data_IF_598178692764
#
_entry.id   IF_598178692764
#
_cell.length_a   1.000
_cell.length_b   1.000
_cell.length_c   1.000
_cell.angle_alpha   90.00
_cell.angle_beta   90.00
_cell.angle_gamma   90.00
#
_symmetry.space_group_name_H-M   'P 1'
#
loop_
_entity.id
_entity.type
_entity.pdbx_description
1 polymer ?
#
# COMPACT_ATOMS: atom_id res chain seq x y z
N UNK A 1 -2.04 21.29 -0.18
CA UNK A 1 -3.09 20.54 -0.76
C UNK A 1 -2.81 19.31 -0.66
N UNK A 2 -3.14 18.34 -0.70
CA UNK A 2 -2.36 16.83 -0.42
C UNK A 2 -3.66 16.07 -1.33
N UNK A 3 -2.75 15.16 -2.37
CA UNK A 3 -3.27 14.54 -3.54
C UNK A 3 -4.47 13.90 -3.45
N UNK A 4 -5.07 13.71 -2.07
CA UNK A 4 -6.53 12.85 -2.07
C UNK A 4 -7.55 13.95 -1.38
N UNK A 5 -7.45 15.28 -1.60
CA UNK A 5 -8.45 15.59 -0.67
C UNK A 5 -9.40 16.06 -1.37
N UNK A 6 -9.74 15.97 -2.46
CA UNK A 6 -11.01 16.05 -3.28
C UNK A 6 -12.06 15.03 -3.57
N UNK A 7 -11.28 13.21 -3.15
CA UNK A 7 -12.05 12.75 -3.71
C UNK A 7 -11.92 11.05 -2.47
N UNK A 8 -13.37 11.70 -1.53
CA UNK A 8 -13.34 10.39 -0.25
C UNK A 8 -13.82 9.38 -0.33
N UNK A 9 -14.69 8.95 -1.76
CA UNK A 9 -14.88 7.72 -2.61
C UNK A 9 -13.85 6.76 -2.93
N UNK A 10 -12.67 7.11 -2.76
CA UNK A 10 -11.42 6.71 -3.81
C UNK A 10 -11.24 5.02 -3.18
N UNK A 11 -11.93 4.07 -4.11
CA UNK A 11 -11.40 2.71 -3.70
C UNK A 11 -10.19 2.14 -3.72
N UNK A 12 -10.08 2.82 -5.38
CA UNK A 12 -8.32 2.43 -5.52
C UNK A 12 -7.69 3.62 -5.70
N UNK A 13 -6.09 3.73 -5.20
CA UNK A 13 -5.18 4.40 -5.55
C UNK A 13 -3.76 4.05 -5.96
N UNK A 14 -2.89 4.29 -7.17
CA UNK A 14 -1.92 3.38 -7.51
C UNK A 14 -0.75 5.18 -7.48
N UNK A 15 0.10 5.48 -6.55
CA UNK A 15 1.22 6.52 -6.60
C UNK A 15 2.54 5.64 -6.85
N UNK A 16 3.07 4.36 -7.69
CA UNK A 16 3.65 3.65 -8.57
C UNK A 16 5.24 4.82 -8.61
N UNK A 17 6.17 4.70 -8.41
CA UNK A 17 7.42 5.53 -8.47
C UNK A 17 7.38 6.99 -8.29
N UNK A 18 6.36 7.65 -8.26
CA UNK A 18 6.25 8.39 -7.60
C UNK A 18 7.46 9.68 -6.75
N UNK A 19 8.76 9.65 -7.21
CA UNK A 19 9.52 10.10 -6.38
C UNK A 19 10.01 11.58 -5.86
N UNK A 20 8.75 12.48 -6.35
CA UNK A 20 8.80 13.90 -6.16
C UNK A 20 7.54 13.99 -5.10
N UNK A 21 6.82 12.70 -4.34
CA UNK A 21 6.35 12.98 -3.34
C UNK A 21 7.06 13.16 -2.34
N UNK A 22 6.30 13.69 -1.59
CA UNK A 22 6.60 14.18 0.16
C UNK A 22 5.67 14.01 0.62
N UNK A 23 6.16 13.31 1.68
CA UNK A 23 5.41 13.31 3.20
C UNK A 23 3.86 14.29 3.56
N UNK A 24 4.37 15.31 3.67
CA UNK A 24 3.21 16.59 3.25
C UNK A 24 2.44 16.37 2.42
N UNK A 25 2.58 16.06 0.87
CA UNK A 25 1.48 15.63 -0.03
C UNK A 25 1.02 14.31 -0.22
N UNK A 26 1.37 13.45 0.98
CA UNK A 26 0.37 11.92 1.38
C UNK A 26 -0.30 12.29 2.52
N UNK A 27 -0.23 13.15 3.16
CA UNK A 27 -0.89 13.42 4.10
C UNK A 27 -2.44 13.44 4.42
N UNK A 28 -3.17 13.65 3.01
CA UNK A 28 -4.96 13.66 2.61
C UNK A 28 -4.90 11.72 2.43
N UNK A 29 -3.56 10.76 2.34
CA UNK A 29 -4.35 9.52 2.53
C UNK A 29 -4.84 9.27 3.57
N UNK A 30 -5.17 9.45 4.97
CA UNK A 30 -5.71 9.50 6.09
C UNK A 30 -7.41 9.77 5.72
N UNK A 31 -7.96 10.85 4.46
CA UNK A 31 -9.00 11.20 4.28
C UNK A 31 -9.78 10.12 3.48
N UNK A 32 -9.15 9.16 2.97
CA UNK A 32 -9.63 7.93 1.95
C UNK A 32 -10.13 6.76 3.20
N UNK A 33 -11.35 6.85 3.16
CA UNK A 33 -12.15 5.98 4.17
C UNK A 33 -12.26 4.84 3.61
N UNK A 34 -13.11 4.96 2.50
CA UNK A 34 -13.55 3.94 1.67
C UNK A 34 -12.04 3.01 0.67
N UNK A 35 -11.06 3.64 0.75
CA UNK A 35 -9.72 2.49 0.33
C UNK A 35 -9.74 1.18 0.47
N UNK A 36 -9.87 1.16 -0.49
CA UNK A 36 -9.46 -0.89 -0.42
C UNK A 36 -8.13 -1.14 -1.39
N UNK A 37 -7.61 -0.72 -2.15
CA UNK A 37 -6.17 -1.05 -2.49
C UNK A 37 -4.82 0.24 -2.90
N UNK A 38 -4.33 0.25 -2.23
CA UNK A 38 -3.22 1.26 -1.95
C UNK A 38 -1.69 0.37 -2.68
N UNK A 39 -1.24 1.24 -3.44
CA UNK A 39 0.00 1.02 -4.13
C UNK A 39 1.30 2.16 -4.22
N UNK A 40 2.12 2.63 -2.89
CA UNK A 40 2.89 3.51 -2.84
C UNK A 40 4.48 2.59 -3.07
N UNK A 41 4.60 1.75 -4.37
CA UNK A 41 5.61 1.00 -4.48
C UNK A 41 7.13 2.20 -4.88
N UNK A 42 8.02 2.54 -4.37
CA UNK A 42 9.23 3.12 -4.90
C UNK A 42 9.27 4.48 -4.17
N UNK A 43 8.22 4.80 -3.67
CA UNK A 43 7.83 6.02 -3.74
C UNK A 43 8.44 6.73 -1.83
N UNK A 44 9.66 8.09 -2.44
CA UNK A 44 10.53 8.15 -1.00
C UNK A 44 9.75 9.17 -0.30
N UNK A 45 8.65 9.04 -0.32
CA UNK A 45 7.83 10.33 0.48
C UNK A 45 7.07 9.75 1.68
N UNK A 46 7.02 7.54 1.49
CA UNK A 46 6.75 7.34 2.52
C UNK A 46 7.35 7.15 3.92
N UNK A 47 7.11 7.59 4.95
CA UNK A 47 7.49 7.23 6.00
C UNK A 47 6.87 6.58 6.94
N UNK A 48 6.71 6.40 8.46
CA UNK A 48 6.24 6.24 9.52
C UNK A 48 4.84 6.88 9.57
N UNK A 49 4.84 8.26 9.73
CA UNK A 49 4.13 9.24 9.47
C UNK A 49 2.91 9.12 8.48
N UNK A 50 3.28 8.58 7.37
CA UNK A 50 2.46 8.58 6.03
C UNK A 50 1.63 7.00 6.38
N UNK A 51 2.56 5.92 6.78
CA UNK A 51 2.06 4.84 7.27
C UNK A 51 0.80 4.82 8.70
N UNK A 52 0.59 5.65 9.45
CA UNK A 52 -0.28 6.14 10.63
C UNK A 52 -1.59 6.70 10.28
N UNK A 53 -1.04 7.37 9.37
CA UNK A 53 -1.79 7.92 8.14
C UNK A 53 -3.46 6.87 8.10
N UNK A 54 -2.66 5.89 7.17
CA UNK A 54 -3.67 5.15 6.99
C UNK A 54 -4.55 4.11 7.88
N UNK A 55 -4.02 4.48 9.40
CA UNK A 55 -5.07 3.84 10.20
C UNK A 55 -6.50 3.95 10.34
N UNK A 56 -7.16 5.48 9.14
CA UNK A 56 -8.25 5.34 8.97
C UNK A 56 -9.14 4.78 8.10
N UNK A 57 -8.23 4.37 7.08
CA UNK A 57 -8.78 3.96 6.03
C UNK A 57 -8.93 1.91 6.37
N UNK A 58 -10.50 2.27 7.07
CA UNK A 58 -10.59 0.96 7.51
C UNK A 58 -11.01 -0.17 6.79
N UNK A 59 -11.09 -0.03 4.85
CA UNK A 59 -11.66 -0.35 4.49
C UNK A 59 -10.41 -1.27 3.28
N UNK A 60 -9.09 -0.67 3.71
CA UNK A 60 -8.28 -1.64 3.16
C UNK A 60 -7.19 -2.36 3.22
N UNK A 61 -7.84 -3.47 1.96
CA UNK A 61 -7.35 -4.82 1.80
C UNK A 61 -5.96 -4.99 1.58
N UNK A 62 -5.42 -4.59 0.48
CA UNK A 62 -4.65 -4.47 -0.16
C UNK A 62 -3.65 -2.96 0.15
N UNK A 63 -2.29 -3.07 0.46
CA UNK A 63 -0.95 -2.16 0.95
C UNK A 63 0.22 -2.69 0.12
N UNK A 64 0.86 -1.71 -0.88
CA UNK A 64 2.09 -2.48 -1.97
C UNK A 64 3.06 -1.15 -1.52
N UNK A 65 3.86 -1.45 -0.55
CA UNK A 65 5.44 -0.16 -0.37
C UNK A 65 6.10 -0.82 -0.25
N UNK A 66 6.52 -1.38 -1.52
CA UNK A 66 7.57 -1.96 -2.21
C UNK A 66 8.89 -0.57 -2.21
N UNK A 67 10.25 -1.24 -1.54
CA UNK A 67 11.37 -0.50 -1.82
C UNK A 67 10.76 1.03 -1.02
N UNK A 68 10.29 1.05 -0.15
CA UNK A 68 9.74 2.05 0.65
C UNK A 68 10.90 1.94 1.79
N UNK A 69 12.17 3.39 1.44
CA UNK A 69 13.12 3.00 2.37
C UNK A 69 13.13 3.46 3.81
N UNK A 70 12.30 4.76 3.83
CA UNK A 70 11.61 5.31 5.05
C UNK A 70 10.98 4.60 5.81
N UNK A 71 10.41 3.27 5.94
CA UNK A 71 9.46 3.14 6.87
C UNK A 71 10.02 1.83 7.43
N UNK A 72 9.66 2.45 8.32
CA UNK A 72 10.64 1.46 9.57
C UNK A 72 9.17 0.17 10.35
N UNK A 73 9.49 -0.40 11.63
CA UNK A 73 9.29 -1.05 12.34
C UNK A 73 7.92 -0.79 12.61
N UNK A 74 7.50 0.60 13.52
CA UNK A 74 6.84 0.95 14.04
C UNK A 74 5.34 1.42 13.17
N UNK A 75 6.00 1.97 11.58
CA UNK A 75 4.92 2.24 10.68
C UNK A 75 4.17 1.18 10.20
N UNK A 76 4.97 -0.44 9.85
CA UNK A 76 5.01 -1.68 9.72
C UNK A 76 3.62 -1.88 10.46
N UNK A 77 4.14 -1.83 11.99
CA UNK A 77 3.35 -2.37 12.95
C UNK A 77 1.74 -1.73 13.29
N UNK A 78 1.70 -0.34 12.60
CA UNK A 78 0.73 0.25 11.91
C UNK A 78 -0.18 -0.67 11.35
N UNK A 79 -0.03 -0.59 9.60
CA UNK A 79 -0.54 -1.72 8.81
C UNK A 79 -0.79 -2.50 9.17
N UNK A 80 -0.32 -3.80 9.54
CA UNK A 80 -0.62 -4.91 10.32
C UNK A 80 -1.55 -5.26 11.16
N UNK A 81 -1.69 -3.65 11.79
CA UNK A 81 -2.95 -3.70 12.45
C UNK A 81 -4.06 -2.94 12.53
N UNK A 82 -4.28 -2.93 10.59
CA UNK A 82 -5.67 -2.64 10.10
C UNK A 82 -6.36 -4.00 9.97
N UNK A 83 -8.06 -3.53 10.25
CA UNK A 83 -8.59 -4.46 10.55
C UNK A 83 -9.20 -5.54 8.67
N UNK A 84 -8.79 -5.12 7.68
CA UNK A 84 -9.31 -5.67 6.78
C UNK A 84 -8.30 -6.25 5.79
N UNK A 85 -7.27 -5.55 6.22
CA UNK A 85 -5.99 -5.43 5.32
C UNK A 85 -5.47 -7.13 5.56
N UNK A 86 -5.56 -7.72 3.94
CA UNK A 86 -5.07 -9.15 3.32
C UNK A 86 -3.87 -9.04 2.55
N UNK A 87 -3.95 -8.50 1.88
CA UNK A 87 -2.37 -8.39 1.02
C UNK A 87 -1.81 -6.82 1.76
N UNK A 88 -0.47 -7.14 1.87
CA UNK A 88 0.87 -6.72 1.92
C UNK A 88 2.22 -6.85 1.48
N UNK A 89 2.74 -6.08 0.72
CA UNK A 89 3.67 -6.25 0.11
C UNK A 89 4.92 -5.36 0.18
N UNK A 90 5.81 -5.98 1.16
CA UNK A 90 7.06 -5.20 1.59
C UNK A 90 8.60 -5.35 1.04
N UNK A 91 8.40 -6.09 -0.28
CA UNK A 91 9.84 -6.37 -0.56
C UNK A 91 11.16 -5.00 -1.01
N UNK A 92 11.67 -5.47 -0.33
CA UNK A 92 12.64 -4.06 -0.39
C UNK A 92 12.95 -3.19 0.84
N UNK A 93 11.61 -3.48 1.25
CA UNK A 93 11.67 -2.70 2.52
C UNK A 93 12.21 -3.28 4.01
N UNK A 94 13.55 -2.24 3.71
CA UNK A 94 14.49 -3.11 5.04
C UNK A 94 13.87 -3.07 6.47
N UNK A 95 13.06 -2.14 6.91
CA UNK A 95 12.82 -2.54 8.42
C UNK A 95 11.58 -3.99 8.83
N UNK A 96 11.38 -4.37 7.36
CA UNK A 96 10.14 -5.56 7.68
C UNK A 96 11.02 -7.00 7.90
N UNK A 97 10.63 -7.31 9.53
CA UNK A 97 11.55 -8.47 9.84
C UNK A 97 10.17 -9.86 10.20
N UNK A 98 10.85 -10.61 10.12
CA UNK A 98 9.60 -12.04 10.62
C UNK A 98 9.12 -11.70 11.68
N UNK A 99 10.32 -10.96 12.78
CA UNK A 99 9.90 -10.90 14.27
C UNK A 99 9.07 -9.66 14.36
N UNK A 100 8.63 -8.50 13.56
CA UNK A 100 7.78 -8.07 13.63
C UNK A 100 6.56 -8.65 13.63
N UNK A 101 6.05 -9.74 13.22
CA UNK A 101 4.90 -10.24 12.81
C UNK A 101 4.28 -11.31 14.43
N UNK A 102 5.46 -11.45 15.26
CA UNK A 102 4.73 -11.67 16.53
C UNK A 102 4.15 -11.00 17.27
N UNK A 103 4.57 -9.48 17.34
CA UNK A 103 4.18 -8.78 17.94
C UNK A 103 3.00 -8.12 17.11
N UNK A 104 2.24 -7.82 15.94
CA UNK A 104 1.40 -7.68 15.20
C UNK A 104 0.31 -8.41 16.00
N UNK A 105 -1.09 -8.04 16.30
CA UNK A 105 -2.18 -8.48 16.58
C UNK A 105 -3.07 -9.22 15.45
N UNK A 106 -2.81 -8.67 14.18
CA UNK A 106 -2.95 -9.57 13.11
C UNK A 106 -2.20 -9.59 12.42
N UNK A 107 -2.24 -10.73 11.26
CA UNK A 107 -1.44 -11.11 10.00
C UNK A 107 -2.00 -10.59 9.01
N UNK A 108 -1.56 -10.12 7.57
CA UNK A 108 -2.26 -10.22 6.54
C UNK A 108 -2.17 -11.72 6.09
N UNK A 109 -3.27 -11.72 5.32
CA UNK A 109 -3.48 -13.39 4.50
C UNK A 109 -2.32 -13.39 3.62
N UNK A 110 -1.72 -12.58 3.32
CA UNK A 110 -0.38 -12.89 1.85
C UNK A 110 0.29 -11.86 2.74
N UNK A 111 2.03 -12.10 3.04
CA UNK A 111 2.60 -10.70 2.88
C UNK A 111 3.93 -11.49 1.70
N UNK A 112 4.26 -10.40 0.88
CA UNK A 112 4.82 -10.59 -0.31
C UNK A 112 6.08 -9.46 -0.12
N UNK A 113 7.28 -10.60 0.63
CA UNK A 113 8.46 -10.09 0.58
C UNK A 113 9.67 -10.26 -0.40
N UNK A 114 9.71 -10.77 -1.46
CA UNK A 114 10.82 -11.21 -2.35
C UNK A 114 10.28 -10.89 -3.55
N UNK A 115 11.08 -10.69 -4.89
CA UNK A 115 10.82 -10.47 -6.49
C UNK A 115 9.87 -11.81 -6.96
N UNK A 116 8.67 -11.89 -6.70
CA UNK A 116 8.23 -12.56 -7.72
C UNK A 116 8.48 -12.27 -8.89
N UNK A 117 9.34 -11.87 -9.36
CA UNK A 117 9.96 -11.90 -11.28
C UNK A 117 9.22 -12.86 -12.24
N UNK A 118 7.55 -12.83 -11.89
CA UNK A 118 6.78 -13.57 -12.33
C UNK A 118 5.48 -12.42 -12.08
N UNK A 119 5.19 -11.76 -12.85
CA UNK A 119 3.34 -11.37 -13.26
C UNK A 119 3.02 -12.70 -13.77
N UNK A 120 2.06 -13.57 -13.30
CA UNK A 120 0.95 -13.74 -14.23
C UNK A 120 0.19 -12.36 -14.21
N UNK A 121 0.63 -11.86 -15.34
CA UNK A 121 0.04 -10.71 -16.31
C UNK A 121 -1.27 -11.42 -16.56
N UNK A 122 -2.35 -11.43 -15.75
CA UNK A 122 -4.29 -11.71 -16.03
C UNK A 122 -4.35 -10.22 -16.33
N UNK A 123 -3.67 -10.20 -18.12
CA UNK A 123 -4.67 -8.86 -18.63
C UNK A 123 -6.13 -9.95 -18.77
N UNK A 124 -7.22 -9.67 -18.55
CA UNK A 124 -8.64 -10.19 -19.20
C UNK A 124 -7.97 -9.95 -20.30
N UNK A 125 -8.48 -11.34 -20.97
CA UNK A 125 -8.57 -11.49 -22.31
C UNK A 125 -9.59 -10.26 -22.94
N UNK A 126 -8.86 -9.93 -23.75
CA UNK A 126 -9.18 -8.61 -24.54
C UNK A 126 -10.47 -9.11 -25.37
N UNK A 127 -11.91 -8.27 -25.32
CA UNK A 127 -12.83 -8.74 -25.86
C UNK A 127 -12.61 -9.04 -27.23
N UNK A 128 -12.65 -9.89 -27.75
CA UNK A 128 -12.58 -10.30 -29.16
C UNK A 128 -13.85 -9.30 -30.29
N UNK A 129 -13.20 -8.23 -30.41
CA UNK A 129 -14.29 -7.13 -30.96
C UNK A 129 -14.04 -7.48 -32.83
N UNK A 130 -14.77 -7.99 -32.70
CA UNK A 130 -15.71 -8.10 -34.42
C UNK A 130 -14.80 -7.46 -35.53
N UNK A 131 -14.41 -8.13 -36.28
CA UNK A 131 -14.33 -8.43 -37.57
C UNK A 131 -14.82 -8.68 -38.50
N UNK A 132 -15.91 -7.99 -39.04
CA UNK A 132 -16.66 -8.36 -39.98
C UNK A 132 -16.05 -9.08 -41.28
#
# INVERSE_FOLDING_TARGET
MGVCAGCPRLRRLSLDNCAMLTTNSLVGLGMLFDLEWLCLAGVGGVDDQVLEQLKNCKELKMLDIKFCRNVTEIGLMTVLNLPVLSQLDVQGVRAYSTKILKYAKRIPKTILTEHCDTMPIHLPPLPSAVVN
#
